data_IF_276219324885
#
_entry.id   IF_276219324885
#
_cell.length_a   1.000
_cell.length_b   1.000
_cell.length_c   1.000
_cell.angle_alpha   90.00
_cell.angle_beta   90.00
_cell.angle_gamma   90.00
#
_symmetry.space_group_name_H-M   'P 1'
#
loop_
_entity.id
_entity.type
_entity.pdbx_description
1 polymer ?
#
# COMPACT_ATOMS: atom_id res chain seq x y z
N UNK A 1 19.83 -4.99 -55.44
CA UNK A 1 20.77 -4.17 -54.61
C UNK A 1 19.36 -3.94 -53.67
N UNK A 2 18.86 -4.89 -52.43
CA UNK A 2 17.37 -4.58 -51.89
C UNK A 2 17.69 -4.33 -50.51
N UNK A 3 17.55 -2.55 -50.45
CA UNK A 3 17.55 -2.24 -48.97
C UNK A 3 16.71 -2.48 -48.22
N UNK A 4 16.24 -3.58 -47.27
CA UNK A 4 15.17 -3.79 -46.39
C UNK A 4 15.52 -2.87 -45.06
N UNK A 5 14.49 -2.17 -45.25
CA UNK A 5 14.17 -1.17 -44.28
C UNK A 5 13.38 -2.06 -43.34
N UNK A 6 13.98 -1.79 -42.03
CA UNK A 6 13.60 -2.50 -40.52
C UNK A 6 12.96 -1.62 -39.93
N UNK A 7 11.74 -1.19 -40.03
CA UNK A 7 10.86 -0.37 -39.38
C UNK A 7 11.05 -0.74 -37.95
N UNK A 8 11.74 -0.56 -36.62
CA UNK A 8 11.71 -0.35 -35.50
C UNK A 8 10.41 -0.02 -35.10
N UNK A 9 9.54 -0.02 -35.12
CA UNK A 9 8.22 -0.30 -34.33
C UNK A 9 8.51 0.27 -32.98
N UNK A 10 9.11 0.71 -32.12
CA UNK A 10 8.87 1.14 -30.67
C UNK A 10 7.72 1.15 -30.41
N UNK A 11 7.08 -0.06 -29.96
CA UNK A 11 6.12 0.18 -29.02
C UNK A 11 6.61 0.95 -27.38
N UNK A 12 6.59 2.36 -27.82
CA UNK A 12 5.99 3.22 -26.33
C UNK A 12 5.27 2.28 -25.38
N UNK A 13 5.36 1.37 -25.08
CA UNK A 13 4.66 1.46 -23.66
C UNK A 13 4.26 2.57 -23.34
N UNK A 14 3.13 3.18 -23.27
CA UNK A 14 2.46 3.79 -22.26
C UNK A 14 2.58 3.90 -20.87
N UNK A 15 3.78 4.59 -20.09
CA UNK A 15 3.79 4.65 -18.59
C UNK A 15 2.43 4.66 -18.39
N UNK A 16 1.68 3.60 -17.97
CA UNK A 16 0.88 3.45 -17.02
C UNK A 16 0.65 4.72 -16.30
N UNK A 17 -0.06 6.02 -16.45
CA UNK A 17 0.06 6.91 -15.54
C UNK A 17 -0.03 6.47 -14.02
N UNK A 18 0.75 7.36 -12.82
CA UNK A 18 0.91 6.49 -11.69
C UNK A 18 -0.64 6.73 -10.88
N UNK A 19 -1.60 5.74 -11.21
CA UNK A 19 -3.28 6.05 -11.15
C UNK A 19 -3.56 5.14 -10.25
N UNK A 20 -4.35 5.24 -9.59
CA UNK A 20 -5.29 4.16 -8.79
C UNK A 20 -6.40 4.62 -8.86
N UNK A 21 -7.37 4.40 -8.19
CA UNK A 21 -8.33 4.13 -7.68
C UNK A 21 -8.91 4.53 -6.60
N UNK A 22 -9.09 5.66 -5.92
CA UNK A 22 -8.96 6.19 -4.18
C UNK A 22 -10.32 6.32 -3.86
N UNK A 23 -11.24 5.32 -3.35
CA UNK A 23 -11.97 4.90 -2.30
C UNK A 23 -11.50 4.84 -1.29
N UNK A 24 -10.64 6.47 -0.49
CA UNK A 24 -10.98 6.95 1.06
C UNK A 24 -11.46 7.99 1.41
N UNK A 25 -12.11 7.81 2.75
CA UNK A 25 -12.72 9.00 3.16
C UNK A 25 -12.27 10.85 3.64
N UNK A 26 -11.13 10.51 3.78
CA UNK A 26 -10.82 11.70 3.97
C UNK A 26 -9.49 12.47 2.86
N UNK A 27 -10.91 13.79 2.94
CA UNK A 27 -10.08 14.92 1.33
C UNK A 27 -9.00 15.08 1.76
N UNK A 28 -8.01 15.31 3.23
CA UNK A 28 -6.76 15.18 3.07
C UNK A 28 -5.69 14.42 2.30
N UNK A 29 -6.28 13.02 2.55
CA UNK A 29 -5.79 11.76 1.80
C UNK A 29 -5.38 11.96 0.27
N UNK A 30 -6.73 12.51 -0.09
CA UNK A 30 -7.02 12.36 -1.58
C UNK A 30 -5.63 14.01 -2.11
N UNK A 31 -5.88 14.75 -1.30
CA UNK A 31 -5.48 16.22 -1.64
C UNK A 31 -3.65 15.70 -1.46
N UNK A 32 -3.49 14.80 -0.69
CA UNK A 32 -1.88 14.21 -0.67
C UNK A 32 -1.69 13.79 -2.08
N UNK A 33 -2.46 12.93 -2.48
CA UNK A 33 -2.33 12.09 -3.34
C UNK A 33 -2.47 12.77 -4.86
N UNK A 34 -2.85 13.30 -4.92
CA UNK A 34 -2.71 14.57 -6.00
C UNK A 34 -1.38 15.22 -5.79
N UNK A 35 -0.62 16.05 -5.05
CA UNK A 35 0.17 16.57 -4.44
C UNK A 35 1.62 15.41 -4.72
N UNK A 36 1.29 14.51 -4.73
CA UNK A 36 2.19 13.35 -5.74
C UNK A 36 2.61 13.01 -6.71
N UNK A 37 0.98 13.27 -7.31
CA UNK A 37 1.14 12.89 -9.07
C UNK A 37 0.89 11.31 -8.43
N UNK A 38 -0.20 11.11 -7.90
CA UNK A 38 -0.85 9.90 -8.36
C UNK A 38 -2.21 10.37 -8.34
N UNK A 39 -2.67 9.82 -9.67
CA UNK A 39 -4.19 10.23 -10.26
C UNK A 39 -5.06 9.39 -10.03
N UNK A 40 -6.80 10.21 -9.38
CA UNK A 40 -7.38 8.87 -9.73
C UNK A 40 -8.26 8.89 -10.98
N UNK A 41 -8.38 7.20 -10.90
CA UNK A 41 -8.62 6.87 -12.41
C UNK A 41 -9.53 5.48 -12.34
N UNK A 42 -10.63 5.58 -12.55
CA UNK A 42 -11.60 3.94 -12.26
C UNK A 42 -11.32 3.11 -13.23
N UNK A 43 -10.78 3.43 -13.89
CA UNK A 43 -10.48 2.64 -15.40
C UNK A 43 -9.02 1.61 -14.82
N UNK A 44 -8.51 2.24 -13.78
CA UNK A 44 -7.15 1.36 -12.80
C UNK A 44 -7.53 0.10 -12.32
N UNK A 45 -7.02 -0.98 -12.60
CA UNK A 45 -6.90 -2.02 -11.49
C UNK A 45 -6.43 -2.58 -10.26
N UNK A 46 -5.83 -1.22 -10.23
CA UNK A 46 -5.70 -1.08 -8.51
C UNK A 46 -6.23 -0.21 -7.76
N UNK A 47 -7.04 -0.57 -6.66
CA UNK A 47 -7.57 0.16 -5.96
C UNK A 47 -6.89 1.08 -4.59
N UNK A 48 -6.93 1.35 -3.47
CA UNK A 48 -6.34 2.13 -2.38
C UNK A 48 -7.73 2.52 -1.74
N UNK A 49 -8.35 1.86 -1.02
CA UNK A 49 -9.17 1.41 -0.39
C UNK A 49 -9.82 1.35 1.71
N UNK A 50 -10.59 2.52 1.65
CA UNK A 50 -10.43 2.09 3.51
C UNK A 50 -10.99 0.93 3.94
N UNK A 51 -10.89 0.57 5.14
CA UNK A 51 -11.51 -0.91 5.49
C UNK A 51 -13.28 -0.75 6.16
N UNK A 52 -13.50 0.43 5.84
CA UNK A 52 -15.00 0.47 6.02
C UNK A 52 -16.01 1.32 5.17
N UNK A 53 -15.35 1.08 3.95
CA UNK A 53 -15.67 1.29 2.77
C UNK A 53 -16.72 0.27 2.54
N UNK A 54 -17.71 0.41 1.95
CA UNK A 54 -19.02 -0.31 1.57
C UNK A 54 -18.98 -1.37 0.40
N UNK A 55 -18.15 -0.52 -0.57
CA UNK A 55 -17.27 -1.12 -1.87
C UNK A 55 -16.59 -2.47 -1.71
N UNK A 56 -15.87 -1.92 -0.65
CA UNK A 56 -14.34 -2.74 0.00
C UNK A 56 -14.81 -4.28 -1.12
N UNK A 57 -16.19 -4.80 -0.30
CA UNK A 57 -16.13 -6.47 -1.08
C UNK A 57 -16.35 -6.71 -1.84
N UNK A 58 -16.80 -5.54 -2.97
CA UNK A 58 -17.04 -5.83 -4.44
C UNK A 58 -15.58 -5.78 -5.18
N UNK A 59 -14.55 -5.25 -4.28
CA UNK A 59 -13.19 -4.97 -4.99
C UNK A 59 -12.34 -6.26 -4.56
N UNK A 60 -12.92 -6.81 -3.82
CA UNK A 60 -12.49 -8.55 -2.77
C UNK A 60 -12.90 -9.49 -3.84
N UNK A 61 -13.79 -9.24 -4.66
CA UNK A 61 -14.28 -10.42 -5.70
C UNK A 61 -13.95 -10.31 -7.41
N UNK A 62 -12.89 -9.14 -7.54
CA UNK A 62 -12.42 -8.91 -8.52
C UNK A 62 -10.74 -9.19 -8.63
N UNK A 63 -10.56 -9.05 -10.00
CA UNK A 63 -8.91 -8.87 -10.59
C UNK A 63 -8.60 -7.77 -9.95
N UNK A 64 -8.81 -6.83 -9.17
CA UNK A 64 -8.40 -5.65 -8.62
C UNK A 64 -7.02 -6.13 -7.51
N UNK A 65 -5.95 -5.36 -8.00
CA UNK A 65 -4.85 -5.04 -6.58
C UNK A 65 -5.02 -4.30 -5.59
N UNK A 66 -5.59 -4.70 -4.40
CA UNK A 66 -6.09 -4.24 -3.53
C UNK A 66 -5.16 -3.87 -2.45
N UNK A 67 -4.91 -2.76 -2.43
CA UNK A 67 -4.16 -1.61 -1.26
C UNK A 67 -5.29 -1.08 0.04
N UNK A 68 -5.15 -2.08 1.25
CA UNK A 68 -6.59 -1.70 1.69
C UNK A 68 -5.91 -0.97 3.25
N UNK A 69 -6.37 -0.06 3.14
CA UNK A 69 -6.04 1.14 4.79
C UNK A 69 -7.20 0.80 5.87
N UNK A 70 -6.28 0.80 7.34
CA UNK A 70 -6.93 0.20 7.92
C UNK A 70 -7.44 1.45 9.16
N UNK A 71 -8.30 1.80 8.48
CA UNK A 71 -9.23 3.51 9.43
C UNK A 71 -9.51 3.07 10.41
N UNK A 72 -10.76 2.12 11.10
CA UNK A 72 -11.38 1.31 11.81
C UNK A 72 -11.00 0.44 12.61
N UNK A 73 -10.94 0.60 13.82
CA UNK A 73 -10.70 -0.28 15.13
C UNK A 73 -11.80 -1.64 14.76
N UNK A 74 -13.35 -1.67 14.19
CA UNK A 74 -14.10 -2.67 14.10
C UNK A 74 -13.36 -3.29 13.12
N UNK A 75 -12.34 -4.40 13.32
CA UNK A 75 -12.03 -5.52 12.65
C UNK A 75 -13.05 -6.37 12.11
N UNK A 76 -14.23 -6.26 11.68
CA UNK A 76 -15.16 -7.23 10.96
C UNK A 76 -14.23 -7.89 10.53
N UNK A 77 -14.97 -9.74 10.37
CA UNK A 77 -14.36 -10.58 9.66
C UNK A 77 -14.12 -10.50 8.29
N UNK A 78 -12.69 -9.76 8.11
CA UNK A 78 -12.38 -9.56 6.82
C UNK A 78 -11.33 -10.50 6.09
N UNK A 79 -12.11 -10.98 5.01
CA UNK A 79 -10.97 -11.95 4.50
C UNK A 79 -10.37 -11.50 3.45
N UNK A 80 -9.05 -11.53 4.27
CA UNK A 80 -7.55 -10.66 3.61
C UNK A 80 -6.65 -11.64 2.34
N UNK A 81 -7.58 -12.54 2.07
CA UNK A 81 -6.72 -13.53 1.06
C UNK A 81 -6.91 -12.95 -0.51
N UNK A 82 -7.42 -11.84 -0.39
CA UNK A 82 -7.54 -10.87 -2.05
C UNK A 82 -6.73 -9.95 -1.61
N UNK A 83 -6.09 -9.52 -0.30
CA UNK A 83 -5.93 -8.12 -0.02
C UNK A 83 -4.38 -8.21 -0.85
N UNK A 84 -3.48 -7.40 -1.19
CA UNK A 84 -2.29 -7.52 -1.65
C UNK A 84 -1.24 -7.21 -1.20
N UNK A 85 -1.89 -5.94 -0.63
CA UNK A 85 -1.19 -4.54 0.66
C UNK A 85 -1.92 -4.57 1.66
N UNK A 86 -1.64 -4.55 2.90
CA UNK A 86 -2.43 -3.86 4.32
C UNK A 86 -1.36 -2.98 4.84
N UNK A 87 -2.01 -1.76 5.16
CA UNK A 87 -1.84 -0.58 5.99
C UNK A 87 -2.25 -0.27 6.49
N UNK A 88 -1.67 -0.62 8.05
CA UNK A 88 -2.38 -0.89 10.08
C UNK A 88 -1.05 -0.18 10.20
N UNK A 89 -2.12 0.95 11.53
CA UNK A 89 -1.20 1.75 12.58
C UNK A 89 -1.02 0.31 13.80
N UNK A 90 0.11 0.27 14.45
CA UNK A 90 0.17 -0.42 15.13
C UNK A 90 -1.28 -1.03 16.49
N UNK A 91 -1.93 -0.09 17.12
CA UNK A 91 -2.75 -0.61 17.83
C UNK A 91 -3.98 -1.48 17.21
N UNK A 92 -4.42 -1.06 15.41
CA UNK A 92 -5.21 -2.04 14.40
C UNK A 92 -4.72 -3.34 14.39
N UNK A 93 -3.32 -3.03 14.07
CA UNK A 93 -2.60 -4.53 14.17
C UNK A 93 -2.97 -5.30 15.38
N UNK A 94 -2.44 -4.86 16.51
CA UNK A 94 -2.70 -5.57 17.99
C UNK A 94 -4.63 -5.88 18.01
N UNK A 95 -5.28 -5.34 17.20
CA UNK A 95 -6.87 -5.74 17.56
C UNK A 95 -6.87 -6.94 16.73
N UNK A 96 -6.13 -7.13 15.33
CA UNK A 96 -6.18 -8.08 14.26
C UNK A 96 -5.44 -9.39 15.14
N UNK A 97 -4.76 -9.26 15.68
CA UNK A 97 -3.87 -10.30 16.36
C UNK A 97 -3.98 -10.85 17.81
N UNK A 98 -5.70 -10.49 18.37
CA UNK A 98 -6.01 -10.34 19.99
C UNK A 98 -5.46 -9.72 20.77
N UNK A 99 -4.58 -8.66 21.17
CA UNK A 99 -4.35 -7.75 21.42
C UNK A 99 -2.88 -7.98 21.72
N UNK A 100 -2.23 -8.36 20.85
CA UNK A 100 -0.79 -8.42 20.60
C UNK A 100 -0.18 -7.33 20.70
N UNK A 101 1.30 -6.76 21.27
CA UNK A 101 1.91 -5.54 21.22
C UNK A 101 3.04 -5.63 20.67
N UNK A 102 3.40 -6.71 20.46
CA UNK A 102 4.87 -6.90 19.86
C UNK A 102 4.63 -6.92 17.97
N UNK A 103 5.03 -5.88 17.58
CA UNK A 103 5.15 -5.64 16.07
C UNK A 103 5.63 -6.89 15.35
N UNK A 104 6.93 -7.30 15.36
CA UNK A 104 7.33 -8.54 14.95
C UNK A 104 6.23 -9.52 14.66
N UNK A 105 6.07 -9.83 16.07
CA UNK A 105 5.02 -10.84 16.15
C UNK A 105 3.46 -11.12 15.71
N UNK A 106 2.77 -9.57 15.42
CA UNK A 106 1.66 -9.41 14.71
C UNK A 106 1.99 -9.92 13.15
N UNK A 107 2.97 -9.26 13.04
CA UNK A 107 3.62 -9.06 10.85
C UNK A 107 3.61 -10.91 10.77
N UNK A 108 4.03 -11.51 12.08
CA UNK A 108 4.00 -12.99 12.13
C UNK A 108 2.56 -13.89 11.85
N UNK A 109 2.13 -13.75 12.78
CA UNK A 109 0.91 -14.02 12.84
C UNK A 109 0.42 -13.47 11.66
N UNK A 110 0.21 -12.58 11.06
CA UNK A 110 -0.79 -11.59 9.95
C UNK A 110 -0.60 -12.61 8.95
N UNK A 111 0.78 -12.90 8.30
CA UNK A 111 1.51 -13.71 7.22
C UNK A 111 1.37 -15.26 7.54
N UNK A 112 1.21 -15.77 9.04
CA UNK A 112 0.82 -17.18 8.54
C UNK A 112 -0.55 -17.95 8.48
N UNK A 113 -1.48 -16.60 8.70
CA UNK A 113 -2.64 -16.36 8.41
C UNK A 113 -3.20 -15.84 7.19
N UNK A 114 -2.21 -15.17 6.50
CA UNK A 114 -2.30 -14.77 4.72
C UNK A 114 -1.00 -14.54 3.95
N UNK A 115 -0.37 -15.82 3.77
CA UNK A 115 0.66 -16.09 3.25
C UNK A 115 0.76 -15.29 2.10
N UNK A 116 0.23 -14.75 1.20
CA UNK A 116 0.24 -13.87 -0.11
C UNK A 116 0.05 -12.19 0.42
N UNK A 117 0.03 -12.29 1.74
CA UNK A 117 -0.09 -10.63 1.89
C UNK A 117 1.48 -9.78 2.26
N UNK A 118 1.28 -8.42 2.24
CA UNK A 118 2.23 -7.82 2.12
C UNK A 118 1.47 -7.09 3.10
N UNK A 119 2.14 -6.94 3.71
CA UNK A 119 1.68 -5.76 5.55
C UNK A 119 2.94 -4.83 6.26
N UNK A 120 2.14 -3.76 6.01
CA UNK A 120 3.54 -2.30 5.91
C UNK A 120 2.06 -1.85 7.30
N UNK A 121 3.26 -2.06 8.60
CA UNK A 121 2.62 -1.34 9.75
C UNK A 121 3.56 -0.55 10.25
N UNK A 122 2.67 0.67 10.65
CA UNK A 122 3.08 1.97 10.73
C UNK A 122 2.66 2.11 12.51
N UNK A 123 4.21 2.11 13.63
CA UNK A 123 4.55 2.30 14.71
C UNK A 123 4.11 3.65 15.48
N UNK A 124 4.19 3.97 16.57
CA UNK A 124 3.33 4.71 17.44
C UNK A 124 5.22 5.85 17.42
N UNK A 125 5.89 4.75 17.64
CA UNK A 125 7.62 5.08 17.94
C UNK A 125 8.23 5.81 16.32
N UNK A 126 7.48 6.29 15.56
CA UNK A 126 8.18 7.07 14.59
C UNK A 126 8.92 6.15 13.52
N UNK A 127 8.11 4.80 12.35
CA UNK A 127 8.88 4.40 12.19
C UNK A 127 7.73 3.45 10.89
N UNK A 128 8.23 2.76 10.59
CA UNK A 128 7.30 1.34 10.00
C UNK A 128 7.86 0.29 9.74
N UNK A 129 7.51 -1.10 10.15
CA UNK A 129 7.67 -2.14 9.22
C UNK A 129 6.83 -2.37 8.04
N UNK A 130 7.70 -3.44 6.86
CA UNK A 130 7.07 -4.31 5.92
C UNK A 130 7.70 -5.33 6.16
N UNK A 131 6.49 -6.22 6.05
CA UNK A 131 7.15 -7.65 6.04
C UNK A 131 5.88 -8.42 4.80
N UNK A 132 6.67 -9.23 3.95
CA UNK A 132 6.16 -9.87 3.15
C UNK A 132 6.74 -11.78 3.45
N UNK A 133 6.47 -12.75 2.43
CA UNK A 133 6.57 -14.24 2.99
C UNK A 133 8.16 -13.99 3.34
N UNK A 134 9.10 -13.23 2.37
CA UNK A 134 10.51 -13.29 2.29
C UNK A 134 11.34 -12.50 3.06
N UNK A 135 10.43 -11.33 2.74
CA UNK A 135 11.13 -9.85 3.47
C UNK A 135 10.57 -9.78 5.36
N UNK A 136 11.61 -9.24 5.70
CA UNK A 136 11.09 -8.35 7.30
C UNK A 136 11.75 -7.05 7.22
N UNK A 137 11.35 -5.52 7.17
CA UNK A 137 12.33 -4.69 6.68
C UNK A 137 11.63 -3.50 8.06
N UNK A 138 12.59 -3.15 8.84
CA UNK A 138 12.21 -1.73 9.78
C UNK A 138 13.01 -0.60 8.79
N UNK A 139 12.46 0.37 9.39
CA UNK A 139 12.55 1.44 8.97
C UNK A 139 12.44 2.73 10.27
N UNK A 140 13.31 3.28 10.61
CA UNK A 140 13.23 4.11 11.98
C UNK A 140 13.08 5.21 11.26
N UNK A 141 12.13 6.64 11.27
CA UNK A 141 12.30 7.93 11.35
C UNK A 141 13.61 8.59 11.45
N UNK A 142 13.77 9.62 10.55
CA UNK A 142 15.04 10.03 11.23
C UNK A 142 14.94 12.01 11.35
N UNK A 143 13.56 12.07 11.62
CA UNK A 143 12.88 13.76 11.30
C UNK A 143 12.37 13.33 12.85
N UNK A 144 11.78 14.59 13.16
CA UNK A 144 11.41 14.59 14.49
C UNK A 144 9.37 14.80 14.38
N UNK A 145 8.54 14.85 13.38
CA UNK A 145 7.39 15.00 12.87
C UNK A 145 6.67 14.03 11.95
N UNK A 146 6.62 12.31 12.22
CA UNK A 146 6.24 11.41 11.55
C UNK A 146 4.66 12.19 11.37
N UNK A 147 3.89 12.22 10.15
CA UNK A 147 2.88 12.39 9.24
C UNK A 147 2.33 10.71 9.06
N UNK A 148 1.72 10.54 9.21
CA UNK A 148 0.70 8.79 8.79
C UNK A 148 0.32 9.08 7.49
N UNK A 149 -0.37 9.67 7.00
CA UNK A 149 -0.90 9.92 5.42
C UNK A 149 0.27 10.48 4.73
N UNK A 150 0.76 11.27 5.22
CA UNK A 150 2.41 11.81 4.32
C UNK A 150 2.89 10.67 4.17
N UNK A 151 2.84 9.39 4.98
CA UNK A 151 3.55 8.61 5.01
C UNK A 151 3.24 7.52 4.07
N UNK A 152 1.81 7.21 4.16
CA UNK A 152 1.10 6.42 3.11
C UNK A 152 1.32 6.69 1.78
N UNK A 153 1.20 8.17 1.23
CA UNK A 153 0.97 8.75 0.03
C UNK A 153 2.51 8.87 -0.53
N UNK A 154 3.82 8.55 0.60
CA UNK A 154 4.77 8.68 -0.15
C UNK A 154 5.35 7.10 -0.76
N UNK A 155 5.08 6.15 0.36
CA UNK A 155 4.82 4.95 0.55
C UNK A 155 4.12 4.65 -1.35
N UNK A 156 3.23 4.69 -1.66
CA UNK A 156 2.08 4.69 -2.54
C UNK A 156 2.60 4.99 -3.73
N UNK A 157 3.00 6.61 -3.66
CA UNK A 157 4.11 6.58 -4.96
C UNK A 157 5.36 6.29 -5.22
N UNK A 158 5.92 6.22 -4.48
CA UNK A 158 6.89 5.26 -4.61
C UNK A 158 6.75 3.89 -5.13
N UNK A 159 5.97 3.11 -5.18
CA UNK A 159 5.63 1.96 -5.26
C UNK A 159 4.96 1.77 -6.64
N UNK A 160 3.75 2.92 -6.91
CA UNK A 160 3.21 2.87 -7.93
C UNK A 160 4.55 3.24 -9.49
N UNK A 161 5.17 3.88 -8.91
CA UNK A 161 6.85 4.14 -9.59
C UNK A 161 7.54 3.10 -10.51
N UNK A 162 7.23 1.94 -9.31
CA UNK A 162 8.02 0.64 -9.53
C UNK A 162 9.73 0.70 -8.78
N UNK A 163 9.16 1.24 -7.99
CA UNK A 163 10.61 1.04 -6.47
C UNK A 163 10.28 -0.01 -6.10
N UNK A 164 11.97 -0.49 -5.27
CA UNK A 164 11.10 -1.49 -4.43
C UNK A 164 10.56 -1.27 -2.83
N UNK A 165 10.25 -2.14 -2.30
CA UNK A 165 9.33 -2.27 -1.04
C UNK A 165 10.40 -1.48 0.32
N UNK A 166 11.68 -1.81 0.02
CA UNK A 166 12.77 -1.05 0.78
C UNK A 166 12.98 0.75 0.60
N UNK A 167 12.94 1.05 -0.87
CA UNK A 167 12.86 2.14 -0.91
C UNK A 167 11.54 2.81 -0.67
N UNK A 168 10.39 2.29 -1.01
CA UNK A 168 9.30 3.01 -0.79
C UNK A 168 9.16 2.97 0.52
N UNK A 169 9.24 2.27 1.27
CA UNK A 169 9.39 2.19 2.82
C UNK A 169 10.22 3.28 3.48
N UNK A 170 11.75 3.16 2.78
CA UNK A 170 12.68 4.61 3.29
C UNK A 170 12.09 6.44 2.90
N UNK A 171 10.98 6.14 1.54
CA UNK A 171 10.42 7.42 1.56
C UNK A 171 9.59 7.79 2.25
N UNK A 172 8.79 6.84 2.65
CA UNK A 172 7.66 7.24 2.94
C UNK A 172 7.88 7.63 4.71
N UNK A 173 8.70 6.43 5.49
CA UNK A 173 9.66 6.76 6.91
C UNK A 173 10.38 8.75 6.58
N UNK A 174 11.10 8.90 5.77
CA UNK A 174 11.60 10.29 5.65
C UNK A 174 11.02 11.08 5.10
N UNK A 175 10.12 11.82 6.01
CA UNK A 175 9.35 13.25 5.45
C UNK A 175 10.23 14.34 4.96
#
# INVERSE_FOLDING_TARGET
MYSTFFSFCAIVQEKEANCMELNVREEKLKGLFKQFQVEHNENCKTVFIDNNDPELENYLKTDYIVYLHMVDKEVRNLDLTKVNTIFVNKEYASNLENGIQDEQRILELLLKKYPNLRAVLITDKKGAYYKDKDLLIYQKELVSNFDKDLFLVKYMASELKGNSEMTSLYRGVNQ
#
